data_IF_482253206403
#
_entry.id   IF_482253206403
#
_cell.length_a   1.000
_cell.length_b   1.000
_cell.length_c   1.000
_cell.angle_alpha   90.00
_cell.angle_beta   90.00
_cell.angle_gamma   90.00
#
_symmetry.space_group_name_H-M   'P 1'
#
loop_
_entity.id
_entity.type
_entity.pdbx_description
1 polymer ?
#
# COMPACT_ATOMS: atom_id res chain seq x y z
N UNK A 1 5.79 -16.44 13.68
CA UNK A 1 6.78 -16.34 12.56
C UNK A 1 7.06 -14.78 11.60
N UNK A 2 5.55 -14.26 11.42
CA UNK A 2 5.10 -13.80 10.68
C UNK A 2 5.39 -11.76 11.24
N UNK A 3 5.18 -12.04 12.84
CA UNK A 3 5.48 -10.62 13.26
C UNK A 3 6.61 -9.69 13.03
N UNK A 4 7.83 -9.96 12.68
CA UNK A 4 8.91 -8.68 12.00
C UNK A 4 8.30 -8.44 10.56
N UNK A 5 7.41 -9.34 10.10
CA UNK A 5 6.93 -8.49 8.25
C UNK A 5 5.92 -7.44 9.03
N UNK A 6 5.33 -7.92 9.76
CA UNK A 6 3.78 -7.10 10.18
C UNK A 6 4.48 -5.93 10.40
N UNK A 7 5.17 -5.67 11.32
CA UNK A 7 6.07 -4.57 12.00
C UNK A 7 7.17 -3.79 10.75
N UNK A 8 7.71 -4.76 10.03
CA UNK A 8 7.87 -3.65 8.93
C UNK A 8 7.32 -3.20 8.01
N UNK A 9 5.85 -3.82 7.54
CA UNK A 9 4.90 -3.29 6.83
C UNK A 9 4.46 -1.84 7.33
N UNK A 10 4.29 -1.95 9.14
CA UNK A 10 2.97 -1.20 9.91
C UNK A 10 3.99 -0.01 9.43
N UNK A 11 5.31 0.19 9.71
CA UNK A 11 6.08 1.18 9.79
C UNK A 11 6.40 1.87 8.62
N UNK A 12 6.44 1.05 7.19
CA UNK A 12 6.58 1.42 6.12
C UNK A 12 5.22 1.98 5.38
N UNK A 13 3.95 1.54 5.93
CA UNK A 13 3.08 2.33 5.86
C UNK A 13 2.69 3.78 6.58
N UNK A 14 3.05 3.87 7.98
CA UNK A 14 3.40 5.01 8.75
C UNK A 14 3.82 5.89 7.69
N UNK A 15 5.49 5.71 6.97
CA UNK A 15 6.08 6.35 6.64
C UNK A 15 6.09 7.03 5.33
N UNK A 16 4.95 6.23 4.26
CA UNK A 16 4.33 6.25 3.26
C UNK A 16 3.09 7.54 3.23
N UNK A 17 2.56 7.35 4.13
CA UNK A 17 1.29 7.98 4.94
C UNK A 17 1.88 10.02 5.34
N UNK A 18 3.09 9.66 6.09
CA UNK A 18 3.74 11.02 6.61
C UNK A 18 4.83 11.86 5.11
N UNK A 19 5.12 10.81 4.20
CA UNK A 19 5.82 11.43 3.12
C UNK A 19 4.29 12.12 2.24
N UNK A 20 3.95 11.36 1.70
CA UNK A 20 2.80 11.17 0.74
C UNK A 20 2.01 12.80 1.21
N UNK A 21 1.33 13.61 -0.02
CA UNK A 21 0.66 15.05 0.03
C UNK A 21 -0.48 13.82 -0.10
N UNK A 22 -1.30 14.78 0.75
CA UNK A 22 -3.30 14.08 0.80
C UNK A 22 -3.94 13.44 -0.39
N UNK A 23 -3.19 14.24 -1.69
CA UNK A 23 -4.11 13.70 -2.84
C UNK A 23 -3.33 11.94 -3.15
N UNK A 24 -2.40 11.34 -2.81
CA UNK A 24 -1.45 10.87 -3.06
C UNK A 24 -1.68 9.45 -1.83
N UNK A 25 -1.98 9.75 -1.09
CA UNK A 25 -2.40 8.99 -0.24
C UNK A 25 -3.14 7.47 -0.26
N UNK A 26 -3.50 7.20 -1.47
CA UNK A 26 -4.74 6.38 -1.74
C UNK A 26 -3.63 5.28 -2.33
N UNK A 27 -2.44 5.37 -2.58
CA UNK A 27 -1.50 5.03 -3.26
C UNK A 27 0.25 5.19 -2.30
N UNK A 28 -0.08 4.17 -1.11
CA UNK A 28 1.07 4.46 -0.10
C UNK A 28 2.62 3.76 -1.14
N UNK A 29 2.33 2.75 -1.90
CA UNK A 29 3.29 2.47 -2.52
C UNK A 29 4.72 3.54 -3.42
N UNK A 30 3.37 4.36 -3.40
CA UNK A 30 4.23 5.54 -4.27
C UNK A 30 5.42 6.64 -3.36
N UNK A 31 5.64 6.24 -2.43
CA UNK A 31 6.43 6.50 -0.91
C UNK A 31 7.79 6.07 -1.54
N UNK A 32 7.58 4.85 -2.17
CA UNK A 32 8.83 3.94 -2.43
C UNK A 32 9.52 3.96 -4.06
N UNK A 33 10.38 3.36 -4.02
CA UNK A 33 11.11 3.52 -5.22
C UNK A 33 11.57 2.10 -5.78
N UNK A 34 11.90 1.45 -7.26
CA UNK A 34 12.81 0.22 -7.63
C UNK A 34 11.90 -0.89 -6.72
N UNK A 35 12.82 -2.28 -6.44
CA UNK A 35 12.45 -3.54 -5.89
C UNK A 35 11.61 -3.00 -4.43
N UNK A 36 11.87 -2.14 -3.78
CA UNK A 36 11.41 -1.31 -2.26
C UNK A 36 10.03 -1.11 -2.61
N UNK A 37 9.60 -0.60 -3.66
CA UNK A 37 8.22 -0.26 -4.19
C UNK A 37 7.37 -1.61 -4.15
N UNK A 38 7.97 -2.45 -5.10
CA UNK A 38 7.17 -4.14 -5.36
C UNK A 38 6.92 -4.54 -4.06
N UNK A 39 8.21 -4.72 -3.42
CA UNK A 39 8.20 -5.44 -2.08
C UNK A 39 7.26 -4.77 -0.98
N UNK A 40 6.61 -3.43 -0.82
CA UNK A 40 5.59 -2.85 -0.39
C UNK A 40 4.47 -3.19 -0.60
N UNK A 41 4.09 -3.12 -2.05
CA UNK A 41 2.96 -3.66 -2.59
C UNK A 41 2.93 -5.31 -2.21
N UNK A 42 3.64 -6.00 -2.54
CA UNK A 42 3.36 -7.74 -2.26
C UNK A 42 2.94 -7.52 -0.67
N UNK A 43 3.98 -7.22 0.50
CA UNK A 43 3.74 -6.96 1.24
C UNK A 43 2.13 -6.81 2.22
N UNK A 44 1.65 -5.68 1.50
CA UNK A 44 0.44 -4.52 1.21
C UNK A 44 -0.58 -5.85 1.08
N UNK A 45 -0.72 -6.72 -0.11
CA UNK A 45 -1.47 -7.11 -0.43
C UNK A 45 -1.86 -8.69 0.41
N UNK A 46 -0.16 -9.47 0.74
CA UNK A 46 -0.46 -10.51 1.74
C UNK A 46 -1.15 -10.32 2.91
N UNK A 47 -0.64 -9.17 3.17
CA UNK A 47 -0.96 -8.89 4.83
C UNK A 47 -2.56 -9.09 5.12
N UNK A 48 -2.99 -7.84 3.82
CA UNK A 48 -4.16 -7.53 3.57
C UNK A 48 -4.78 -8.88 3.53
N UNK A 49 -4.60 -9.81 3.05
CA UNK A 49 -5.61 -10.93 2.15
C UNK A 49 -5.75 -12.07 3.29
N UNK A 50 -4.32 -12.34 3.55
CA UNK A 50 -4.35 -13.61 4.03
C UNK A 50 -4.29 -13.01 6.22
N UNK A 51 -4.70 -11.57 6.70
CA UNK A 51 -4.83 -10.79 7.65
C UNK A 51 -4.54 -11.70 8.65
N UNK A 52 -5.88 -12.95 8.95
CA UNK A 52 -5.93 -13.61 10.16
C UNK A 52 -5.03 -14.83 10.45
N UNK A 53 -4.61 -15.10 9.20
CA UNK A 53 -3.69 -16.17 9.37
C UNK A 53 -2.22 -15.33 9.83
N UNK A 54 -1.79 -14.38 9.21
CA UNK A 54 -0.49 -13.38 9.39
C UNK A 54 -1.07 -13.15 10.92
N UNK A 55 -1.84 -12.67 11.37
CA UNK A 55 -2.02 -12.70 13.43
C UNK A 55 -2.07 -13.89 14.27
N UNK A 56 -1.58 -14.84 13.42
CA UNK A 56 -1.79 -16.64 13.80
C UNK A 56 -3.03 -16.98 14.69
N UNK A 57 -4.09 -16.08 14.55
CA UNK A 57 -5.33 -16.20 14.66
C UNK A 57 -6.05 -17.89 14.93
N UNK A 58 -6.19 -18.36 16.11
CA UNK A 58 -7.01 -19.86 15.66
C UNK A 58 -6.00 -21.31 16.13
N UNK A 59 -6.32 -22.30 15.61
CA UNK A 59 -5.48 -23.38 15.93
C UNK A 59 -3.94 -23.01 15.18
N UNK A 60 -3.13 -23.47 15.94
CA UNK A 60 -1.42 -23.83 15.73
C UNK A 60 -1.72 -24.57 14.60
N UNK A 61 -2.12 -26.00 14.50
CA UNK A 61 -1.60 -27.00 13.83
C UNK A 61 -2.40 -26.21 12.17
N UNK A 62 -3.65 -25.58 12.38
CA UNK A 62 -4.05 -25.09 10.89
C UNK A 62 -3.28 -23.99 10.60
N UNK A 63 -2.86 -22.96 11.39
CA UNK A 63 -1.88 -21.90 10.42
C UNK A 63 -0.57 -22.55 10.22
N UNK A 64 0.19 -23.95 10.84
CA UNK A 64 1.22 -24.24 10.03
C UNK A 64 0.73 -25.27 9.02
N UNK A 65 -0.30 -25.77 8.59
CA UNK A 65 -0.80 -26.70 7.64
C UNK A 65 -1.40 -25.31 6.20
N UNK A 66 -1.76 -24.28 6.56
CA UNK A 66 -2.00 -22.81 6.19
C UNK A 66 -0.77 -22.80 5.21
N UNK A 67 0.40 -22.62 5.77
CA UNK A 67 2.07 -22.48 5.08
C UNK A 67 1.88 -23.23 3.71
N UNK A 68 1.61 -24.24 3.25
CA UNK A 68 1.53 -25.54 1.69
C UNK A 68 0.32 -24.51 1.22
N UNK A 69 -0.40 -23.88 1.13
CA UNK A 69 -1.57 -23.67 1.14
C UNK A 69 -1.32 -22.98 -0.24
N UNK A 70 -0.62 -22.17 -0.59
CA UNK A 70 -0.55 -21.45 -1.83
C UNK A 70 1.20 -20.87 -1.68
N UNK A 71 1.12 -20.45 -3.03
CA UNK A 71 3.19 -20.23 -3.19
C UNK A 71 3.02 -19.02 -2.19
N UNK A 72 2.23 -17.55 -2.49
CA UNK A 72 2.38 -16.64 -1.43
C UNK A 72 3.10 -16.91 -0.18
N UNK A 73 1.68 -17.81 0.23
CA UNK A 73 1.92 -18.14 2.07
C UNK A 73 3.33 -19.01 2.03
N UNK A 74 3.84 -20.14 1.31
CA UNK A 74 5.33 -20.77 1.35
C UNK A 74 6.09 -19.44 1.27
N UNK A 75 5.90 -18.46 0.57
CA UNK A 75 7.26 -17.37 -0.02
C UNK A 75 7.28 -16.75 0.86
N UNK A 76 5.56 -16.29 2.04
CA UNK A 76 6.05 -15.08 2.83
C UNK A 76 7.22 -15.91 4.43
N UNK A 77 6.60 -16.91 4.21
CA UNK A 77 7.18 -17.80 5.43
C UNK A 77 8.39 -17.91 5.20
N UNK A 78 9.05 -18.11 4.09
CA UNK A 78 10.50 -18.49 3.09
C UNK A 78 11.21 -16.82 3.74
N UNK A 79 10.35 -15.56 3.21
CA UNK A 79 10.76 -14.57 3.98
C UNK A 79 11.26 -14.27 5.28
N UNK A 80 9.81 -14.47 6.01
CA UNK A 80 10.25 -14.57 7.70
C UNK A 80 10.98 -15.21 7.87
N UNK A 81 11.62 -16.34 7.76
CA UNK A 81 13.05 -17.05 8.18
C UNK A 81 14.47 -16.33 7.80
N UNK A 82 14.26 -15.92 6.76
CA UNK A 82 15.56 -15.15 6.00
C UNK A 82 15.37 -13.61 6.54
N UNK A 83 14.92 -12.99 7.01
CA UNK A 83 14.54 -11.85 7.99
C UNK A 83 15.06 -11.85 9.30
N UNK A 84 15.05 -12.95 9.37
CA UNK A 84 15.03 -13.36 11.55
C UNK A 84 16.14 -12.72 11.85
N UNK A 85 17.71 -12.70 11.08
CA UNK A 85 18.72 -12.40 11.89
C UNK A 85 18.86 -11.04 11.59
N UNK A 86 17.73 -9.96 10.63
CA UNK A 86 18.44 -8.46 10.51
C UNK A 86 17.29 -8.01 11.36
N UNK A 87 16.47 -7.90 11.83
CA UNK A 87 15.62 -7.40 13.25
C UNK A 87 16.17 -6.90 14.36
N UNK A 88 17.22 -8.07 14.86
CA UNK A 88 18.40 -7.52 16.27
C UNK A 88 19.35 -6.00 15.72
N UNK A 89 19.15 -5.78 14.72
CA UNK A 89 20.52 -4.96 13.96
C UNK A 89 19.82 -3.81 13.46
N UNK A 90 18.78 -3.72 12.45
CA UNK A 90 18.02 -2.48 12.50
C UNK A 90 17.39 -1.69 13.52
N UNK A 91 17.84 -0.76 13.84
CA UNK A 91 17.56 0.51 15.33
C UNK A 91 15.78 0.86 15.08
N UNK A 92 14.82 -0.32 14.55
CA UNK A 92 13.54 0.30 14.76
C UNK A 92 13.10 -0.47 16.13
N UNK A 93 13.88 -0.41 17.05
CA UNK A 93 13.17 -0.94 18.37
C UNK A 93 14.63 -0.41 19.18
N UNK A 94 13.84 0.61 20.26
CA UNK A 94 15.22 0.78 21.45
C UNK A 94 15.18 -0.22 22.72
N UNK A 95 13.99 -1.18 22.66
CA UNK A 95 13.39 -2.36 23.61
C UNK A 95 14.76 -3.30 23.20
N UNK A 96 15.30 -3.90 23.40
CA UNK A 96 16.44 -5.48 23.05
C UNK A 96 15.26 -6.39 23.50
N UNK A 97 14.49 -6.62 22.99
CA UNK A 97 13.64 -7.85 23.11
C UNK A 97 14.02 -8.75 21.74
N UNK A 98 15.89 -9.45 21.68
CA UNK A 98 16.34 -10.17 20.15
C UNK A 98 14.86 -11.16 20.03
N UNK A 99 14.24 -11.32 19.04
CA UNK A 99 13.50 -12.06 17.88
C UNK A 99 13.87 -13.04 17.82
N UNK A 100 13.11 -14.05 17.94
CA UNK A 100 13.90 -15.75 18.01
C UNK A 100 14.05 -15.89 16.07
N UNK A 101 15.41 -16.57 16.58
CA UNK A 101 15.92 -16.70 15.20
C UNK A 101 15.27 -18.08 14.50
N UNK A 102 14.85 -17.66 13.07
CA UNK A 102 14.09 -18.78 12.45
C UNK A 102 14.60 -19.30 11.45
N UNK A 103 15.71 -19.03 10.58
CA UNK A 103 16.62 -19.28 9.75
C UNK A 103 16.99 -21.40 9.85
N UNK A 104 16.45 -21.74 11.06
CA UNK A 104 16.23 -23.08 11.17
C UNK A 104 15.27 -24.28 10.67
N UNK A 105 14.33 -22.86 10.77
CA UNK A 105 12.88 -23.60 9.53
C UNK A 105 12.85 -23.57 8.24
N UNK A 106 13.69 -22.83 7.75
CA UNK A 106 13.94 -22.54 6.17
C UNK A 106 14.02 -24.67 5.32
N UNK A 107 14.99 -25.05 6.22
CA UNK A 107 15.44 -26.59 5.76
C UNK A 107 14.19 -27.23 6.04
N UNK A 108 13.47 -27.17 6.72
CA UNK A 108 11.83 -27.73 7.32
C UNK A 108 11.10 -27.43 6.24
N UNK A 109 10.92 -26.11 6.29
CA UNK A 109 9.81 -25.62 4.83
C UNK A 109 10.31 -26.13 3.50
N UNK A 110 11.64 -25.97 3.05
CA UNK A 110 12.08 -26.73 1.99
C UNK A 110 12.05 -28.21 1.54
N UNK A 111 12.19 -29.08 3.04
CA UNK A 111 11.90 -30.71 3.04
C UNK A 111 10.55 -30.39 3.35
N UNK A 112 9.57 -29.95 3.42
CA UNK A 112 8.04 -30.16 3.19
C UNK A 112 7.58 -29.61 2.13
N UNK A 113 7.73 -28.52 1.49
CA UNK A 113 7.64 -28.70 0.13
C UNK A 113 8.04 -29.31 -0.34
N UNK A 114 9.34 -30.00 -0.89
CA UNK A 114 9.98 -31.06 -2.04
C UNK A 114 8.68 -32.39 -1.39
N UNK A 115 8.04 -33.04 -0.49
CA UNK A 115 7.22 -33.75 0.20
C UNK A 115 6.26 -33.48 -0.37
N UNK A 116 5.41 -32.41 -0.49
CA UNK A 116 4.18 -32.22 -0.77
C UNK A 116 3.72 -32.89 -1.88
N UNK A 117 2.66 -33.83 -1.92
CA UNK A 117 2.20 -34.07 -3.36
C UNK A 117 1.56 -33.15 -4.31
N UNK A 118 1.18 -31.87 -4.03
CA UNK A 118 1.25 -30.87 -5.04
C UNK A 118 2.06 -29.78 -5.31
N UNK A 119 3.34 -29.69 -4.16
CA UNK A 119 4.33 -29.18 -4.90
C UNK A 119 5.36 -29.75 -5.32
N UNK A 120 6.02 -30.53 -4.47
CA UNK A 120 7.17 -31.65 -5.10
C UNK A 120 8.50 -31.04 -4.98
N UNK A 121 9.49 -31.61 -5.46
CA UNK A 121 11.04 -31.19 -5.13
C UNK A 121 11.41 -30.12 -6.46
N UNK A 122 10.48 -30.08 -7.62
CA UNK A 122 10.77 -29.35 -8.66
C UNK A 122 10.01 -27.52 -8.44
N UNK A 123 9.64 -27.13 -7.84
CA UNK A 123 8.81 -26.07 -7.57
C UNK A 123 9.92 -25.59 -6.20
N UNK A 124 10.68 -26.13 -5.43
CA UNK A 124 11.51 -25.26 -4.81
C UNK A 124 11.99 -23.94 -4.89
N UNK A 125 13.33 -24.58 -6.45
CA UNK A 125 14.09 -23.51 -6.54
C UNK A 125 13.64 -22.59 -7.25
N UNK A 126 12.73 -22.19 -7.71
CA UNK A 126 11.79 -21.17 -8.30
C UNK A 126 11.22 -20.17 -7.02
N UNK A 127 10.49 -20.84 -5.85
CA UNK A 127 10.12 -20.02 -4.27
C UNK A 127 11.33 -19.58 -3.63
N UNK A 128 12.07 -20.52 -3.52
CA UNK A 128 13.01 -19.87 -2.83
C UNK A 128 14.05 -18.84 -3.82
N UNK A 129 14.42 -18.84 -5.24
CA UNK A 129 14.67 -18.02 -5.69
C UNK A 129 13.77 -16.35 -5.65
N UNK A 130 12.65 -16.53 -5.47
CA UNK A 130 11.51 -15.36 -5.45
C UNK A 130 11.60 -14.83 -3.87
N UNK A 131 11.50 -15.66 -2.88
CA UNK A 131 11.82 -15.66 -1.68
C UNK A 131 13.36 -14.72 -1.30
N UNK A 132 13.90 -15.00 -1.91
CA UNK A 132 15.62 -13.98 -1.56
C UNK A 132 15.19 -12.75 -2.91
N UNK A 133 14.62 -12.85 -3.82
CA UNK A 133 14.15 -11.61 -4.35
C UNK A 133 13.47 -10.34 -3.89
N UNK A 134 12.38 -10.86 -2.87
CA UNK A 134 11.60 -10.73 -2.58
C UNK A 134 12.10 -9.65 -0.96
N UNK A 135 13.02 -10.55 -0.56
CA UNK A 135 14.32 -10.41 0.94
C UNK A 135 14.81 -9.27 0.56
N UNK A 136 15.84 -8.77 -0.20
CA UNK A 136 16.23 -8.14 -0.81
C UNK A 136 15.35 -6.73 -1.24
N UNK A 137 14.24 -7.03 -2.05
CA UNK A 137 13.35 -5.50 -1.66
C UNK A 137 12.91 -5.39 -0.24
N UNK A 138 12.46 -6.11 0.69
CA UNK A 138 12.18 -5.58 1.63
C UNK A 138 13.44 -4.61 2.43
N UNK A 139 14.56 -5.29 2.78
CA UNK A 139 15.71 -4.62 2.95
C UNK A 139 16.30 -3.40 2.01
N UNK A 140 15.68 -3.21 0.86
CA UNK A 140 15.81 -1.63 0.35
C UNK A 140 14.76 -0.84 0.91
N UNK A 141 13.15 -1.58 1.03
CA UNK A 141 12.45 -1.18 1.93
C UNK A 141 12.60 0.09 2.57
N UNK A 142 13.06 -0.95 3.29
CA UNK A 142 13.77 -0.99 5.36
C UNK A 142 14.45 0.30 5.45
N UNK A 143 15.52 0.27 4.31
CA UNK A 143 16.48 1.55 3.90
C UNK A 143 15.75 2.75 3.06
N UNK A 144 14.76 2.79 2.87
CA UNK A 144 14.37 4.04 2.27
C UNK A 144 13.38 4.25 3.34
N UNK A 145 12.49 3.62 4.22
CA UNK A 145 12.15 3.81 5.76
C UNK A 145 13.29 4.95 6.49
N UNK A 146 14.46 4.41 6.53
CA UNK A 146 15.51 5.02 7.34
C UNK A 146 15.67 6.40 6.80
N UNK A 147 15.85 6.32 5.48
CA UNK A 147 16.03 7.93 4.84
C UNK A 147 15.06 8.89 5.19
N UNK A 148 14.02 8.15 4.46
CA UNK A 148 12.74 8.74 4.90
C UNK A 148 12.27 9.73 6.25
N UNK A 149 12.74 9.09 6.71
CA UNK A 149 12.31 9.39 8.58
C UNK A 149 13.48 10.39 9.05
N UNK A 150 14.94 10.17 7.92
CA UNK A 150 15.80 10.94 8.48
C UNK A 150 15.63 12.48 8.11
N UNK A 151 14.93 12.31 6.66
CA UNK A 151 14.67 13.63 5.78
C UNK A 151 13.32 14.96 6.79
N UNK A 152 12.96 14.14 7.47
CA UNK A 152 11.76 14.59 8.25
C UNK A 152 12.58 15.36 9.71
N UNK A 153 14.12 15.24 10.02
CA UNK A 153 14.43 16.32 10.86
C UNK A 153 15.00 17.15 10.49
N UNK A 154 14.66 18.15 9.45
CA UNK A 154 15.65 19.48 9.76
C UNK A 154 14.08 20.46 10.15
N UNK A 155 14.33 20.74 11.91
CA UNK A 155 13.65 22.38 11.95
C UNK A 155 14.47 22.14 13.50
N UNK A 156 15.08 22.43 13.85
CA UNK A 156 15.61 23.23 15.02
C UNK A 156 17.54 23.51 15.35
N UNK A 157 17.17 24.80 14.46
CA UNK A 157 18.50 25.40 14.82
C UNK A 157 18.70 26.09 12.96
N UNK A 158 18.13 27.92 13.10
CA UNK A 158 18.30 28.04 12.00
C UNK A 158 19.79 28.48 11.67
N UNK A 159 20.24 29.01 10.25
CA UNK A 159 20.86 29.66 9.81
C UNK A 159 20.91 29.58 8.35
N UNK A 160 20.47 30.36 7.49
CA UNK A 160 20.77 30.88 5.95
C UNK A 160 22.24 30.21 5.59
N UNK A 161 22.36 28.92 4.53
CA UNK A 161 23.37 29.65 3.59
C UNK A 161 23.16 29.01 2.21
N UNK A 162 22.78 29.59 1.39
CA UNK A 162 22.75 28.99 0.10
C UNK A 162 23.73 28.42 -0.42
N UNK A 163 23.47 27.25 -0.40
CA UNK A 163 24.64 26.60 -1.76
C UNK A 163 23.73 25.63 -2.21
N UNK A 164 24.00 26.40 -3.99
CA UNK A 164 23.39 25.42 -4.66
C UNK A 164 24.44 24.40 -5.04
N UNK A 165 23.90 22.78 -4.82
CA UNK A 165 24.83 21.69 -5.05
C UNK A 165 24.16 20.72 -5.98
N UNK A 166 24.85 20.97 -7.07
CA UNK A 166 24.14 20.04 -8.14
C UNK A 166 24.97 18.44 -7.48
N UNK A 167 23.87 17.94 -7.23
CA UNK A 167 24.20 16.50 -7.18
C UNK A 167 23.99 15.61 -8.00
N UNK A 168 24.92 15.15 -9.00
CA UNK A 168 25.19 14.31 -10.19
C UNK A 168 24.87 12.90 -9.96
N UNK A 169 23.55 13.02 -10.32
CA UNK A 169 23.28 11.06 -10.14
C UNK A 169 24.24 10.16 -10.37
N UNK A 170 24.64 9.27 -9.46
CA UNK A 170 25.51 8.29 -9.90
C UNK A 170 25.33 7.23 -10.06
N UNK A 171 24.72 7.44 -11.38
CA UNK A 171 23.96 6.10 -12.07
C UNK A 171 24.87 4.89 -12.00
N UNK A 172 25.21 4.35 -11.12
CA UNK A 172 25.07 2.53 -10.97
C UNK A 172 24.00 1.93 -12.32
N UNK A 173 24.73 2.07 -13.55
CA UNK A 173 24.04 0.90 -14.48
C UNK A 173 24.08 -0.03 -14.61
N UNK A 174 23.18 -1.04 -13.93
CA UNK A 174 23.52 -2.34 -14.12
C UNK A 174 22.54 -2.51 -15.60
N UNK A 175 23.24 -2.60 -16.49
CA UNK A 175 22.98 -2.56 -17.92
C UNK A 175 22.62 -3.79 -18.50
N UNK A 176 21.58 -4.63 -17.51
CA UNK A 176 20.74 -5.49 -18.24
C UNK A 176 20.09 -5.14 -19.70
N UNK A 177 20.92 -5.82 -20.93
CA UNK A 177 20.06 -5.45 -22.00
C UNK A 177 18.83 -6.45 -22.44
N UNK A 178 17.55 -6.34 -21.85
CA UNK A 178 16.27 -6.88 -22.00
C UNK A 178 16.47 -6.15 -23.46
N UNK A 179 15.76 -6.94 -24.22
CA UNK A 179 15.34 -6.64 -25.49
C UNK A 179 13.85 -7.10 -25.41
N UNK A 180 13.32 -5.78 -24.81
CA UNK A 180 11.71 -6.08 -24.43
C UNK A 180 10.85 -6.03 -25.59
N UNK A 181 10.68 -7.02 -26.33
CA UNK A 181 9.01 -7.34 -26.93
C UNK A 181 8.01 -6.95 -26.76
N UNK A 182 7.46 -5.95 -27.51
CA UNK A 182 6.19 -5.13 -26.99
C UNK A 182 5.08 -6.11 -26.65
N UNK A 183 4.54 -6.75 -25.59
CA UNK A 183 3.65 -7.75 -25.21
C UNK A 183 2.19 -6.43 -25.94
N UNK A 184 1.63 -7.41 -26.69
CA UNK A 184 0.07 -7.14 -27.69
C UNK A 184 -0.43 -6.82 -26.33
N UNK A 185 -1.40 -6.10 -25.97
CA UNK A 185 -2.47 -6.34 -24.41
C UNK A 185 -3.26 -7.94 -25.09
N UNK A 186 -3.29 -8.79 -24.40
CA UNK A 186 -4.58 -10.11 -25.04
C UNK A 186 -5.48 -9.82 -25.49
N UNK A 187 -6.95 -9.92 -26.23
CA UNK A 187 -7.87 -10.04 -26.49
C UNK A 187 -8.84 -9.85 -25.18
N UNK A 188 -8.42 -10.82 -24.29
CA UNK A 188 -9.11 -10.59 -22.60
C UNK A 188 -8.84 -9.54 -21.64
N UNK A 189 -7.42 -8.87 -21.82
CA UNK A 189 -6.98 -8.16 -21.32
C UNK A 189 -7.94 -6.77 -21.50
N UNK A 190 -7.89 -6.58 -23.14
CA UNK A 190 -9.36 -5.62 -23.49
C UNK A 190 -10.43 -5.55 -23.41
N UNK A 191 -11.15 -6.80 -23.20
CA UNK A 191 -12.34 -6.87 -22.52
C UNK A 191 -12.37 -6.88 -21.10
N UNK A 192 -11.88 -7.54 -20.16
CA UNK A 192 -11.84 -6.58 -19.14
C UNK A 192 -11.54 -5.15 -18.95
N UNK A 193 -10.75 -4.58 -19.81
CA UNK A 193 -10.63 -3.16 -19.75
C UNK A 193 -11.98 -2.60 -20.21
N UNK A 194 -12.84 -3.08 -21.59
CA UNK A 194 -13.92 -2.82 -21.57
C UNK A 194 -15.27 -2.79 -20.78
N UNK A 195 -15.36 -4.14 -20.21
CA UNK A 195 -16.01 -4.30 -19.26
C UNK A 195 -15.84 -3.34 -18.07
N UNK A 196 -14.74 -2.99 -17.19
CA UNK A 196 -14.12 -1.77 -16.37
C UNK A 196 -15.06 -0.48 -16.72
N UNK A 197 -15.02 -0.22 -17.71
CA UNK A 197 -15.53 1.26 -18.46
C UNK A 197 -16.88 1.15 -18.57
N UNK A 198 -17.70 -0.33 -18.60
CA UNK A 198 -19.04 -0.71 -18.97
C UNK A 198 -19.57 -0.49 -17.33
N UNK A 199 -19.00 -0.58 -16.52
CA UNK A 199 -19.85 -0.60 -14.93
C UNK A 199 -19.15 0.37 -14.35
N UNK A 200 -18.07 1.54 -14.61
CA UNK A 200 -18.35 2.68 -14.69
C UNK A 200 -19.16 4.10 -14.52
N UNK A 201 -19.33 3.75 -16.27
CA UNK A 201 -20.39 4.50 -16.63
C UNK A 201 -22.24 4.74 -15.74
N UNK A 202 -22.52 4.01 -15.20
CA UNK A 202 -23.69 3.81 -14.17
C UNK A 202 -23.46 4.53 -13.27
N UNK A 203 -21.97 4.00 -12.28
CA UNK A 203 -21.60 4.53 -11.39
C UNK A 203 -21.51 6.42 -11.53
N UNK A 204 -20.74 6.41 -12.64
CA UNK A 204 -20.88 7.88 -12.58
C UNK A 204 -22.13 8.68 -12.77
N UNK A 205 -23.37 8.23 -13.55
CA UNK A 205 -24.29 8.64 -13.92
C UNK A 205 -25.01 8.79 -12.61
N UNK A 206 -24.73 7.70 -11.44
CA UNK A 206 -25.32 7.50 -10.25
C UNK A 206 -24.87 8.97 -9.45
N UNK A 207 -23.46 8.61 -9.44
CA UNK A 207 -23.21 9.88 -8.71
C UNK A 207 -23.07 11.33 -9.26
N UNK A 208 -23.08 11.78 -10.42
CA UNK A 208 -23.96 12.89 -11.30
C UNK A 208 -25.32 13.50 -10.92
N UNK A 209 -26.52 11.90 -10.74
CA UNK A 209 -27.44 12.38 -10.38
C UNK A 209 -27.71 13.02 -8.59
N UNK A 210 -27.33 12.09 -7.97
CA UNK A 210 -26.93 12.24 -6.63
C UNK A 210 -26.67 13.87 -6.41
N UNK A 211 -25.57 14.04 -7.35
CA UNK A 211 -24.80 15.78 -6.79
C UNK A 211 -26.02 16.68 -7.30
N UNK A 212 -26.68 16.42 -8.34
CA UNK A 212 -27.61 17.25 -9.06
C UNK A 212 -28.77 17.38 -8.21
N UNK A 213 -29.38 16.62 -7.42
CA UNK A 213 -30.46 16.60 -6.33
C UNK A 213 -29.93 17.07 -4.82
N UNK A 214 -28.48 16.98 -4.47
CA UNK A 214 -27.92 17.36 -3.47
C UNK A 214 -27.89 19.10 -3.70
N UNK A 215 -27.16 19.87 -4.96
CA UNK A 215 -27.07 21.07 -5.39
C UNK A 215 -28.81 21.71 -5.34
N UNK A 216 -29.62 21.18 -5.76
CA UNK A 216 -31.07 21.89 -6.30
C UNK A 216 -31.69 21.90 -4.88
N UNK A 217 -31.22 21.42 -3.43
CA UNK A 217 -31.82 20.93 -2.40
C UNK A 217 -31.31 22.45 -1.58
N UNK A 218 -30.15 22.91 -1.76
CA UNK A 218 -29.09 23.91 -1.30
C UNK A 218 -29.99 25.27 -1.93
N UNK A 219 -30.77 25.32 -3.19
CA UNK A 219 -31.63 26.67 -3.49
C UNK A 219 -33.19 27.15 -2.76
N UNK A 220 -33.63 25.61 -2.37
CA UNK A 220 -34.80 25.73 -1.36
C UNK A 220 -34.87 26.27 -0.21
N UNK A 221 -33.59 26.38 0.39
CA UNK A 221 -33.71 27.11 2.13
C UNK A 221 -33.33 28.43 2.15
N UNK A 222 -33.49 29.30 1.28
CA UNK A 222 -33.19 30.56 1.33
C UNK A 222 -34.74 31.45 0.88
N UNK A 223 -35.81 31.34 1.12
CA UNK A 223 -36.78 32.13 1.35
C UNK A 223 -37.38 32.22 2.39
N UNK A 224 -36.88 33.17 3.01
CA UNK A 224 -37.34 34.06 4.18
C UNK A 224 -38.91 34.81 3.83
N UNK A 225 -39.55 34.28 4.23
CA UNK A 225 -41.13 35.12 4.15
C UNK A 225 -40.61 36.54 5.13
N UNK A 226 -40.63 37.24 4.18
CA UNK A 226 -41.05 38.81 4.01
C UNK A 226 -42.74 39.52 4.66
N UNK A 227 -42.37 39.25 6.52
CA UNK A 227 -44.24 39.78 7.00
C UNK A 227 -43.60 41.41 7.02
N UNK A 228 -44.19 42.28 6.11
CA UNK A 228 -44.78 43.65 6.03
C UNK A 228 -45.89 43.93 5.90
N UNK A 229 -47.19 44.54 6.86
CA UNK A 229 -48.32 44.59 6.86
C UNK A 229 -48.16 45.94 5.33
N UNK A 230 -49.63 45.54 4.85
CA UNK A 230 -49.98 46.82 3.85
C UNK A 230 -50.32 48.30 4.33
N UNK A 231 -49.72 49.45 3.61
CA UNK A 231 -50.09 50.71 4.31
C UNK A 231 -51.53 51.49 3.33
N UNK A 232 -52.61 51.18 3.85
CA UNK A 232 -53.68 52.11 3.54
C UNK A 232 -53.06 53.52 2.90
N UNK A 233 -53.40 53.72 1.87
CA UNK A 233 -53.62 54.94 0.53
C UNK A 233 -55.04 55.33 0.29
N UNK A 234 -55.53 56.13 1.43
CA UNK A 234 -56.72 56.56 1.25
C UNK A 234 -56.68 57.90 0.29
N UNK A 235 -57.97 57.08 -1.12
CA UNK A 235 -58.61 57.85 -2.00
C UNK A 235 -59.30 58.27 -1.63
N UNK A 236 -59.68 59.84 -1.45
CA UNK A 236 -61.24 61.08 -1.15
C UNK A 236 -61.48 61.37 -2.76
N UNK A 237 -62.40 60.90 -3.11
CA UNK A 237 -63.59 62.16 -3.97
C UNK A 237 -64.75 61.67 -4.20
N UNK A 238 -65.83 62.47 -3.46
CA UNK A 238 -66.48 63.58 -3.24
C UNK A 238 -67.73 63.26 -4.21
N UNK A 239 -69.00 63.14 -3.73
CA UNK A 239 -70.07 63.88 -4.51
C UNK A 239 -71.35 63.68 -2.99
N UNK A 240 -71.65 64.92 -3.21
CA UNK A 240 -73.18 65.65 -2.71
C UNK A 240 -73.25 66.15 -1.38
#
# INVERSE_FOLDING_TARGET
MLLPLLKIHAEASQIATSVLSSRNRAEPERAFTGEARGAYSWLDCILTEERDWCMAEGCPACVVLHVLYSEPTIRVVAVACLLSDLLPDAEMSESRDRLPKFNFWLGALQAAVRRDPLWGDAFWPEIEYRAYRLEMGIKQLMLQCSELRGARKPDEFLSKSSLVLNTQANHFVYHCQMRMTPVQPSNFARIQLKMLWEEQEPLSKLIMACWTSLCWNKRKTLNVPDNRPPADTRERSVTS
#
